data_IF_664382330988
#
_entry.id   IF_664382330988
#
_cell.length_a   1.000
_cell.length_b   1.000
_cell.length_c   1.000
_cell.angle_alpha   90.00
_cell.angle_beta   90.00
_cell.angle_gamma   90.00
#
_symmetry.space_group_name_H-M   'P 1'
#
loop_
_entity.id
_entity.type
_entity.pdbx_description
1 polymer ?
#
# COMPACT_ATOMS: atom_id res chain seq x y z
N UNK A 1 1.13 11.72 2.83
CA UNK A 1 0.20 10.39 2.26
C UNK A 1 -0.62 10.83 1.20
N UNK A 2 -0.87 9.64 0.04
CA UNK A 2 -1.39 9.73 -1.42
C UNK A 2 -1.93 7.94 -1.02
N UNK A 3 -3.96 8.36 -1.18
CA UNK A 3 -4.26 7.10 -0.86
C UNK A 3 -5.11 7.13 -2.28
N UNK A 4 -5.63 5.70 -2.26
CA UNK A 4 -6.37 5.24 -3.56
C UNK A 4 -5.43 6.01 -5.16
N UNK A 5 -4.30 5.39 -4.76
CA UNK A 5 -3.18 5.44 -5.79
C UNK A 5 -3.34 5.05 -7.03
N UNK A 6 -4.54 3.90 -7.01
CA UNK A 6 -4.66 3.31 -8.46
C UNK A 6 -6.03 4.20 -9.17
N UNK A 7 -6.28 5.55 -8.93
CA UNK A 7 -6.78 6.74 -9.42
C UNK A 7 -6.16 7.37 -10.27
N UNK A 8 -5.15 6.77 -10.39
CA UNK A 8 -3.99 7.46 -11.67
C UNK A 8 -3.89 6.49 -12.65
N UNK A 9 -4.80 6.05 -12.61
CA UNK A 9 -4.84 4.38 -14.13
C UNK A 9 -6.17 5.64 -14.60
N UNK A 10 -6.72 6.77 -14.41
CA UNK A 10 -7.52 7.09 -14.94
C UNK A 10 -7.75 8.20 -15.24
N UNK A 11 -6.15 8.82 -15.11
CA UNK A 11 -5.60 10.48 -15.30
C UNK A 11 -5.41 10.07 -16.63
N UNK A 12 -5.81 11.50 -17.51
CA UNK A 12 -6.04 11.90 -18.93
C UNK A 12 -3.92 11.38 -19.50
N UNK A 13 -3.14 11.86 -18.52
CA UNK A 13 -2.02 12.00 -18.79
C UNK A 13 -0.87 11.00 -17.98
N UNK A 14 0.10 10.71 -18.28
CA UNK A 14 0.58 9.43 -17.55
C UNK A 14 1.27 9.55 -15.78
N UNK A 15 1.31 9.12 -15.23
CA UNK A 15 1.39 9.49 -14.11
C UNK A 15 2.93 9.48 -13.61
N UNK A 16 3.64 8.36 -14.20
CA UNK A 16 5.19 8.27 -14.19
C UNK A 16 6.18 9.19 -14.01
N UNK A 17 5.09 10.77 -14.45
CA UNK A 17 6.51 11.78 -13.87
C UNK A 17 6.50 12.32 -12.69
N UNK A 18 4.90 11.43 -11.93
CA UNK A 18 4.96 12.28 -10.30
C UNK A 18 5.82 11.18 -9.76
N UNK A 19 5.97 9.41 -9.95
CA UNK A 19 6.48 8.96 -9.35
C UNK A 19 8.34 9.06 -9.38
N UNK A 20 8.53 9.78 -10.48
CA UNK A 20 9.85 10.11 -10.87
C UNK A 20 9.99 11.19 -9.90
N UNK A 21 9.12 11.78 -9.86
CA UNK A 21 9.53 13.15 -8.59
C UNK A 21 9.36 13.09 -7.21
N UNK A 22 8.76 11.74 -7.34
CA UNK A 22 8.85 11.02 -5.41
C UNK A 22 10.19 10.16 -4.86
N UNK A 23 10.76 9.58 -6.53
CA UNK A 23 12.18 9.23 -6.18
C UNK A 23 13.05 10.35 -6.33
N UNK A 24 12.86 11.31 -6.91
CA UNK A 24 13.71 12.27 -7.20
C UNK A 24 14.00 12.73 -5.22
N UNK A 25 13.23 13.51 -4.81
CA UNK A 25 13.06 13.73 -3.05
C UNK A 25 13.46 12.72 -2.70
N UNK A 26 13.61 11.18 -2.52
CA UNK A 26 14.07 10.30 -2.14
C UNK A 26 15.51 10.30 -2.39
N UNK A 27 16.25 10.20 -3.38
CA UNK A 27 17.71 10.28 -4.02
C UNK A 27 18.04 11.81 -3.31
N UNK A 28 17.78 13.06 -3.45
CA UNK A 28 18.19 14.34 -2.89
C UNK A 28 18.84 14.40 -1.37
N UNK A 29 17.61 12.96 -0.58
CA UNK A 29 18.15 13.22 0.93
C UNK A 29 19.52 12.84 0.78
N UNK A 30 20.49 12.27 0.11
CA UNK A 30 22.08 12.44 0.06
C UNK A 30 23.07 13.20 0.05
N UNK A 31 22.30 14.47 -0.89
CA UNK A 31 22.54 15.78 -0.75
C UNK A 31 21.97 17.08 0.46
N UNK A 32 20.86 16.56 0.80
CA UNK A 32 20.02 17.41 1.87
C UNK A 32 19.63 16.47 2.85
N UNK A 33 20.06 16.29 3.81
CA UNK A 33 19.84 15.53 5.52
C UNK A 33 18.24 16.01 5.83
N UNK A 34 18.00 17.20 5.08
CA UNK A 34 16.55 18.21 5.95
C UNK A 34 15.15 16.98 4.94
N UNK A 35 15.56 16.73 3.76
CA UNK A 35 14.56 15.64 3.00
C UNK A 35 14.42 14.16 4.07
N UNK A 36 15.48 13.92 4.44
CA UNK A 36 15.24 12.36 5.82
C UNK A 36 14.09 12.32 6.41
N UNK A 37 13.98 13.85 6.64
CA UNK A 37 12.26 13.64 7.60
C UNK A 37 10.92 13.58 7.13
N UNK A 38 11.25 13.97 5.68
CA UNK A 38 9.79 13.70 4.77
C UNK A 38 9.78 12.50 4.34
N UNK A 39 8.71 11.34 4.65
CA UNK A 39 8.61 10.56 4.53
C UNK A 39 7.10 9.75 3.89
N UNK A 40 6.77 9.94 2.39
CA UNK A 40 5.83 9.57 1.49
C UNK A 40 5.10 8.37 1.48
N UNK A 41 4.29 7.69 2.00
CA UNK A 41 3.34 6.37 1.94
C UNK A 41 2.24 6.50 0.76
N UNK A 42 2.58 5.76 -0.38
CA UNK A 42 1.76 5.56 -1.15
C UNK A 42 0.58 4.52 -0.98
N UNK A 43 -1.07 4.33 -0.67
CA UNK A 43 -1.79 3.35 -0.29
C UNK A 43 -2.58 3.03 -1.54
N UNK A 44 -3.36 1.92 -1.65
CA UNK A 44 -4.25 1.67 -2.69
C UNK A 44 -3.95 0.45 -3.47
N UNK A 45 -4.95 -0.43 -4.01
CA UNK A 45 -5.29 -1.00 -4.94
C UNK A 45 -4.65 -1.42 -6.15
N UNK A 46 -3.06 -1.77 -5.92
CA UNK A 46 -2.44 -1.81 -7.50
C UNK A 46 -1.52 -2.44 -7.26
N UNK A 47 -1.29 -2.69 -8.69
CA UNK A 47 0.09 -3.38 -8.95
C UNK A 47 0.91 -2.44 -9.18
N UNK A 48 2.50 -2.29 -9.11
CA UNK A 48 3.28 -1.35 -9.50
C UNK A 48 3.43 -1.11 -11.11
N UNK A 49 3.15 -2.62 -11.40
CA UNK A 49 2.97 -2.17 -12.82
C UNK A 49 1.82 -1.77 -13.60
N UNK A 50 0.62 -1.43 -12.65
CA UNK A 50 -0.65 -0.98 -13.25
C UNK A 50 -0.66 0.87 -13.12
N UNK A 51 0.25 1.23 -12.51
CA UNK A 51 0.83 2.85 -12.09
C UNK A 51 1.85 3.31 -12.88
N UNK A 52 2.10 2.81 -13.47
CA UNK A 52 3.24 3.05 -14.34
C UNK A 52 2.92 2.86 -16.12
N UNK A 53 3.41 3.59 -17.04
CA UNK A 53 3.21 3.46 -18.36
C UNK A 53 4.09 3.34 -19.06
N UNK A 54 5.47 3.38 -18.89
CA UNK A 54 6.90 3.05 -18.83
C UNK A 54 7.40 1.66 -18.31
N UNK A 55 7.25 0.45 -18.46
CA UNK A 55 8.06 -0.65 -17.74
C UNK A 55 9.49 -0.64 -17.52
N UNK A 56 10.17 0.57 -18.26
CA UNK A 56 11.70 0.76 -18.41
C UNK A 56 11.92 1.68 -16.87
N UNK A 57 10.93 2.29 -16.49
CA UNK A 57 11.23 3.29 -15.24
C UNK A 57 10.65 2.12 -14.26
N UNK A 58 11.52 2.39 -13.12
CA UNK A 58 11.80 1.84 -11.97
C UNK A 58 11.36 2.70 -10.47
N UNK A 59 10.55 3.36 -10.45
CA UNK A 59 10.47 4.75 -9.37
C UNK A 59 10.24 3.69 -8.28
N UNK A 60 9.77 2.77 -8.12
CA UNK A 60 9.14 2.23 -6.72
C UNK A 60 10.75 1.33 -6.18
N UNK A 61 11.57 1.11 -6.88
CA UNK A 61 13.17 0.35 -6.23
C UNK A 61 13.69 0.97 -5.27
N UNK A 62 13.26 2.61 -5.17
CA UNK A 62 13.70 2.83 -3.94
C UNK A 62 12.84 2.71 -2.75
N UNK A 63 11.64 1.83 -2.39
CA UNK A 63 10.47 1.86 -1.96
C UNK A 63 10.64 0.84 -0.63
N UNK A 64 9.75 1.04 0.01
CA UNK A 64 9.27 -0.54 0.67
C UNK A 64 7.93 -0.58 0.17
N UNK A 65 7.48 -1.78 -0.35
CA UNK A 65 6.13 -2.35 -0.29
C UNK A 65 6.12 -3.07 1.22
N UNK A 66 4.97 -2.59 1.25
CA UNK A 66 4.05 -3.44 2.48
C UNK A 66 2.46 -4.01 1.76
N UNK A 67 2.52 -4.93 1.76
CA UNK A 67 1.53 -5.69 1.56
C UNK A 67 0.79 -6.37 2.36
N UNK A 68 -0.86 -5.93 2.40
CA UNK A 68 -1.66 -6.04 3.71
C UNK A 68 -2.43 -7.13 2.87
N UNK A 69 -2.33 -8.18 3.94
CA UNK A 69 -2.84 -9.63 3.20
C UNK A 69 -3.72 -9.96 4.28
N UNK A 70 -4.97 -10.94 4.06
CA UNK A 70 -6.06 -11.52 4.65
C UNK A 70 -5.76 -11.61 6.10
N UNK A 71 -6.46 -11.83 6.89
CA UNK A 71 -6.46 -11.96 8.18
C UNK A 71 -6.08 -13.24 8.45
N UNK A 72 -4.83 -14.07 9.08
CA UNK A 72 -5.05 -15.24 9.47
C UNK A 72 -6.12 -15.34 11.33
N UNK A 73 -6.39 -16.80 11.39
CA UNK A 73 -7.00 -16.68 13.00
C UNK A 73 -6.61 -16.56 13.94
N UNK A 74 -5.18 -16.56 14.33
CA UNK A 74 -4.61 -15.75 15.03
C UNK A 74 -4.28 -13.98 15.27
N UNK A 75 -4.34 -13.55 13.88
CA UNK A 75 -4.17 -11.98 13.98
C UNK A 75 -5.20 -11.92 14.12
N UNK A 76 -6.49 -12.44 13.37
CA UNK A 76 -7.91 -11.94 13.90
C UNK A 76 -8.58 -12.50 15.11
N UNK A 77 -7.64 -13.14 16.47
CA UNK A 77 -7.92 -13.55 17.58
C UNK A 77 -8.14 -12.25 18.53
N UNK A 78 -7.59 -10.68 18.23
CA UNK A 78 -7.94 -10.02 19.44
C UNK A 78 -9.51 -9.37 18.82
N UNK A 79 -10.10 -9.52 17.84
CA UNK A 79 -11.33 -8.98 17.66
C UNK A 79 -12.39 -10.51 17.88
N UNK A 80 -11.75 -11.07 18.37
CA UNK A 80 -12.50 -12.44 19.32
C UNK A 80 -13.39 -11.52 20.17
N UNK A 81 -12.95 -10.49 21.51
CA UNK A 81 -13.29 -10.07 22.28
C UNK A 81 -14.31 -9.14 22.20
N UNK A 82 -14.53 -8.52 20.54
CA UNK A 82 -15.56 -7.84 20.23
C UNK A 82 -16.44 -8.79 19.71
N UNK A 83 -16.52 -9.97 19.81
CA UNK A 83 -17.41 -10.92 19.38
C UNK A 83 -18.37 -11.68 20.82
N UNK A 84 -19.19 -11.21 20.82
CA UNK A 84 -20.40 -11.97 21.60
C UNK A 84 -20.12 -13.30 22.18
N UNK A 85 -19.42 -13.95 21.32
CA UNK A 85 -18.83 -15.65 21.59
C UNK A 85 -17.65 -15.99 20.95
N UNK A 86 -16.76 -16.78 21.35
CA UNK A 86 -15.26 -16.88 21.01
C UNK A 86 -15.74 -17.71 19.37
N UNK A 87 -16.64 -18.56 19.35
CA UNK A 87 -16.60 -19.31 18.37
C UNK A 87 -17.37 -19.05 17.02
N UNK A 88 -17.80 -17.62 16.97
CA UNK A 88 -17.92 -17.04 15.98
C UNK A 88 -17.14 -16.44 15.16
N UNK A 89 -15.89 -16.13 15.25
CA UNK A 89 -14.98 -15.76 14.87
C UNK A 89 -14.68 -16.72 13.85
N UNK A 90 -14.30 -18.03 14.21
CA UNK A 90 -14.03 -18.80 13.37
C UNK A 90 -15.06 -19.40 11.74
N UNK A 91 -16.36 -19.25 12.24
CA UNK A 91 -16.91 -19.41 11.15
C UNK A 91 -17.13 -17.86 10.33
N UNK A 92 -16.88 -16.55 10.96
CA UNK A 92 -16.53 -15.79 10.01
C UNK A 92 -15.46 -15.63 8.83
N UNK A 93 -14.47 -16.34 9.83
CA UNK A 93 -12.75 -16.55 8.69
C UNK A 93 -13.29 -17.49 8.18
N UNK A 94 -14.45 -18.14 8.16
CA UNK A 94 -14.65 -19.16 7.24
C UNK A 94 -15.06 -18.75 5.68
N UNK A 95 -16.08 -17.98 6.36
CA UNK A 95 -16.64 -16.93 5.06
C UNK A 95 -15.97 -15.90 4.50
N UNK A 96 -15.77 -15.14 5.49
CA UNK A 96 -15.02 -14.12 4.95
C UNK A 96 -13.53 -14.55 3.90
N UNK A 97 -12.86 -15.71 4.34
CA UNK A 97 -11.54 -16.05 4.11
C UNK A 97 -10.80 -15.14 4.56
N UNK A 98 -11.37 -14.62 5.71
CA UNK A 98 -9.98 -13.26 6.03
C UNK A 98 -9.73 -12.32 5.66
N UNK A 99 -10.95 -12.16 4.97
CA UNK A 99 -11.11 -10.70 3.98
C UNK A 99 -11.56 -9.72 5.18
N UNK A 100 -10.89 -8.37 5.69
CA UNK A 100 -11.71 -7.23 6.63
C UNK A 100 -12.81 -6.64 5.90
N UNK A 101 -13.16 -6.58 4.92
CA UNK A 101 -14.24 -5.93 4.59
C UNK A 101 -15.55 -6.73 3.89
#
# INVERSE_FOLDING_TARGET
MIDEIDAVRTLSFPADDLFAGLRELWNARASDPTLGRLTVCLLGAALPSDLIRDPRRTPFNVGRRIELQDFTLEEAMPFASALESPGKLTHILHWTGGHPF
#
